data_IF_827867630188
#
_entry.id   IF_827867630188
#
_cell.length_a   1.000
_cell.length_b   1.000
_cell.length_c   1.000
_cell.angle_alpha   90.00
_cell.angle_beta   90.00
_cell.angle_gamma   90.00
#
_symmetry.space_group_name_H-M   'P 1'
#
loop_
_entity.id
_entity.type
_entity.pdbx_description
1 polymer ?
#
# COMPACT_ATOMS: atom_id res chain seq x y z
N UNK A 1 -38.42 4.81 8.02
CA UNK A 1 -36.57 4.38 7.54
C UNK A 1 -37.36 3.41 5.96
N UNK A 2 -36.49 4.16 5.04
CA UNK A 2 -36.90 3.54 3.75
C UNK A 2 -35.99 2.16 3.82
N UNK A 3 -36.92 0.85 3.54
CA UNK A 3 -36.24 -0.55 3.42
C UNK A 3 -34.74 -1.14 2.34
N UNK A 4 -35.00 0.12 1.64
CA UNK A 4 -34.17 0.13 0.76
C UNK A 4 -32.51 0.76 1.39
N UNK A 5 -32.48 1.76 2.24
CA UNK A 5 -31.84 2.21 2.74
C UNK A 5 -30.90 0.96 3.51
N UNK A 6 -31.65 0.60 4.20
CA UNK A 6 -31.04 -0.96 5.28
C UNK A 6 -30.55 -2.10 4.58
N UNK A 7 -30.96 -2.08 3.75
CA UNK A 7 -30.73 -3.63 2.94
C UNK A 7 -29.43 -3.05 2.08
N UNK A 8 -29.34 -1.95 1.75
CA UNK A 8 -28.16 -1.37 1.81
C UNK A 8 -26.94 -1.56 2.61
N UNK A 9 -27.19 -0.72 3.66
CA UNK A 9 -26.06 -0.51 4.65
C UNK A 9 -25.97 -2.12 4.91
N UNK A 10 -26.81 -3.06 5.47
CA UNK A 10 -26.61 -4.42 6.22
C UNK A 10 -26.04 -5.36 5.42
N UNK A 11 -26.23 -5.15 3.77
CA UNK A 11 -25.09 -5.56 2.77
C UNK A 11 -23.69 -5.20 3.00
N UNK A 12 -23.28 -3.99 3.14
CA UNK A 12 -22.07 -3.58 3.80
C UNK A 12 -21.49 -4.10 4.93
N UNK A 13 -22.49 -4.44 6.08
CA UNK A 13 -22.27 -4.44 7.34
C UNK A 13 -21.62 -6.25 7.16
N UNK A 14 -22.43 -7.13 6.25
CA UNK A 14 -22.38 -8.18 6.33
C UNK A 14 -21.26 -8.68 5.30
N UNK A 15 -20.54 -7.81 4.12
CA UNK A 15 -19.55 -8.56 3.35
C UNK A 15 -18.35 -7.20 3.97
N UNK A 16 -18.02 -6.70 5.15
CA UNK A 16 -17.10 -6.27 5.85
C UNK A 16 -16.78 -7.29 7.07
N UNK A 17 -17.62 -8.24 7.59
CA UNK A 17 -17.28 -8.96 8.34
C UNK A 17 -16.94 -10.53 7.99
N UNK A 18 -17.20 -10.96 6.67
CA UNK A 18 -16.85 -12.08 5.50
C UNK A 18 -15.24 -12.03 6.37
N UNK A 19 -14.45 -13.31 6.22
CA UNK A 19 -12.87 -13.41 6.76
C UNK A 19 -12.80 -14.38 4.96
N UNK A 20 -13.39 -13.67 4.00
CA UNK A 20 -13.26 -14.27 3.00
C UNK A 20 -13.09 -13.39 1.85
N UNK A 21 -12.66 -12.91 0.66
CA UNK A 21 -13.14 -11.86 -0.11
C UNK A 21 -13.99 -12.81 -1.29
N UNK A 22 -14.66 -12.16 -1.53
CA UNK A 22 -15.64 -12.71 -2.74
C UNK A 22 -14.96 -12.48 -4.21
N UNK A 23 -15.11 -13.52 -4.79
CA UNK A 23 -14.40 -13.22 -6.27
C UNK A 23 -15.04 -12.61 -7.10
N UNK A 24 -14.86 -11.75 -7.61
CA UNK A 24 -15.41 -10.79 -8.98
C UNK A 24 -16.11 -12.03 -9.66
N UNK A 25 -16.06 -13.10 -9.95
CA UNK A 25 -16.78 -14.13 -11.11
C UNK A 25 -18.24 -14.10 -10.17
N UNK A 26 -18.23 -14.01 -9.03
CA UNK A 26 -19.37 -14.78 -8.21
C UNK A 26 -20.22 -13.31 -7.87
N UNK A 27 -19.54 -12.25 -8.22
CA UNK A 27 -20.51 -10.76 -8.30
C UNK A 27 -21.08 -10.82 -9.74
N UNK A 28 -20.57 -11.90 -10.85
CA UNK A 28 -21.66 -11.69 -11.57
C UNK A 28 -22.81 -12.32 -12.28
N UNK A 29 -22.98 -13.20 -11.14
CA UNK A 29 -24.49 -13.92 -11.32
C UNK A 29 -25.40 -13.49 -10.68
N UNK A 30 -25.14 -12.21 -10.06
CA UNK A 30 -26.60 -11.27 -9.47
C UNK A 30 -26.77 -9.69 -10.73
N UNK A 31 -25.53 -9.67 -11.30
CA UNK A 31 -26.14 -8.69 -12.42
C UNK A 31 -27.59 -8.39 -13.02
N UNK A 32 -28.39 -9.64 -13.03
CA UNK A 32 -29.70 -9.67 -13.34
C UNK A 32 -30.46 -8.57 -12.33
N UNK A 33 -30.08 -9.03 -11.50
CA UNK A 33 -30.63 -8.54 -9.74
C UNK A 33 -30.94 -6.45 -10.33
N UNK A 34 -29.63 -6.44 -10.81
CA UNK A 34 -29.41 -5.03 -10.77
C UNK A 34 -30.04 -4.36 -11.59
N UNK A 35 -30.23 -5.14 -12.82
CA UNK A 35 -30.74 -5.00 -14.01
C UNK A 35 -32.60 -4.98 -13.89
N UNK A 36 -33.31 -5.46 -13.14
CA UNK A 36 -34.45 -6.30 -12.95
C UNK A 36 -34.43 -4.64 -11.82
N UNK A 37 -34.04 -3.96 -11.08
CA UNK A 37 -34.14 -3.13 -10.49
C UNK A 37 -34.96 -1.87 -10.26
N UNK A 38 -35.77 -1.25 -11.96
CA UNK A 38 -35.77 -0.45 -11.72
C UNK A 38 -37.77 -1.17 -12.09
N UNK A 39 -37.89 -2.33 -11.70
CA UNK A 39 -38.98 -2.68 -10.85
C UNK A 39 -39.39 -2.56 -9.92
N UNK A 40 -40.31 -2.02 -9.15
CA UNK A 40 -40.77 -1.83 -7.74
C UNK A 40 -40.54 -3.41 -6.80
N UNK A 41 -40.67 -4.22 -7.21
CA UNK A 41 -40.56 -5.28 -6.42
C UNK A 41 -39.59 -5.67 -5.86
N UNK A 42 -38.42 -5.40 -6.86
CA UNK A 42 -37.13 -6.31 -6.09
C UNK A 42 -36.05 -4.73 -5.68
N UNK A 43 -36.55 -3.62 -5.68
CA UNK A 43 -35.38 -2.75 -5.08
C UNK A 43 -35.04 -3.03 -4.04
N UNK A 44 -35.47 -3.34 -3.07
CA UNK A 44 -34.66 -4.27 -1.79
C UNK A 44 -33.91 -4.86 -1.92
N UNK A 45 -34.19 -5.80 -2.65
CA UNK A 45 -32.90 -7.33 -2.85
C UNK A 45 -31.69 -6.50 -3.98
N UNK A 46 -31.87 -5.48 -4.80
CA UNK A 46 -30.70 -5.22 -5.60
C UNK A 46 -30.48 -3.51 -4.67
N UNK A 47 -31.04 -3.09 -4.05
CA UNK A 47 -29.95 -2.48 -2.99
C UNK A 47 -29.38 -2.77 -2.31
N UNK A 48 -29.55 -4.61 -1.58
CA UNK A 48 -28.34 -5.27 -0.79
C UNK A 48 -27.20 -6.05 -2.15
N UNK A 49 -28.00 -6.05 -2.75
CA UNK A 49 -26.48 -6.67 -4.05
C UNK A 49 -25.66 -5.53 -3.94
N UNK A 50 -25.95 -4.12 -4.73
CA UNK A 50 -25.32 -2.97 -4.54
C UNK A 50 -24.61 -2.67 -3.70
N UNK A 51 -25.33 -3.03 -2.71
CA UNK A 51 -24.27 -2.95 -0.84
C UNK A 51 -23.59 -4.01 -0.86
N UNK A 52 -22.96 -4.88 -1.37
CA UNK A 52 -22.22 -6.06 -1.35
C UNK A 52 -21.30 -5.32 -2.28
N UNK A 53 -21.66 -4.87 -3.48
CA UNK A 53 -20.26 -4.88 -4.76
C UNK A 53 -19.64 -3.65 -4.05
N UNK A 54 -20.16 -2.52 -3.24
CA UNK A 54 -19.23 -1.49 -3.61
C UNK A 54 -18.64 -1.36 -2.21
N UNK A 55 -18.53 -2.38 -1.16
CA UNK A 55 -17.10 -2.31 0.09
C UNK A 55 -16.01 -3.12 -0.83
N UNK A 56 -16.69 -4.60 -2.16
CA UNK A 56 -15.82 -4.95 -2.78
C UNK A 56 -14.28 -4.19 -3.63
N UNK A 57 -15.63 -3.55 -4.37
CA UNK A 57 -15.07 -2.42 -5.27
C UNK A 57 -13.75 -1.73 -4.44
N UNK A 58 -14.27 -1.45 -3.23
CA UNK A 58 -13.18 0.02 -2.44
C UNK A 58 -12.14 -0.77 -1.67
N UNK A 59 -12.52 -2.59 -1.35
CA UNK A 59 -11.45 -3.43 -1.24
C UNK A 59 -10.37 -3.65 -1.96
N UNK A 60 -10.91 -3.87 -3.43
CA UNK A 60 -10.40 -4.34 -4.40
C UNK A 60 -8.96 -3.76 -4.48
N UNK A 61 -9.30 -2.17 -5.18
CA UNK A 61 -8.32 -1.00 -5.27
C UNK A 61 -7.36 -0.76 -3.78
N UNK A 62 -7.67 -1.22 -2.87
CA UNK A 62 -7.20 -0.94 -1.31
C UNK A 62 -5.78 -2.20 -1.36
N UNK A 63 -5.85 -3.52 -1.97
CA UNK A 63 -5.46 -4.71 -1.92
C UNK A 63 -4.41 -4.68 -3.27
N UNK A 64 -4.75 -4.02 -4.09
CA UNK A 64 -3.57 -4.27 -4.89
C UNK A 64 -2.26 -3.14 -4.63
N UNK A 65 -2.89 -2.37 -4.01
CA UNK A 65 -1.52 -1.63 -3.48
C UNK A 65 -0.58 -2.44 -2.24
N UNK A 66 -0.86 -3.44 -2.29
CA UNK A 66 0.25 -4.34 -1.34
C UNK A 66 1.73 -5.20 -1.87
N UNK A 67 2.71 -4.83 -1.60
CA UNK A 67 4.05 -5.59 -1.63
C UNK A 67 3.55 -6.42 -2.17
N UNK A 68 4.00 -6.92 -3.39
CA UNK A 68 4.29 -8.40 -4.20
C UNK A 68 4.46 -9.35 -3.36
N UNK A 69 3.87 -10.29 -3.39
CA UNK A 69 4.55 -11.79 -2.36
C UNK A 69 5.90 -12.63 -2.88
N UNK A 70 5.91 -12.14 -4.41
CA UNK A 70 7.68 -12.68 -4.75
C UNK A 70 8.31 -11.67 -4.21
N UNK A 71 8.27 -10.44 -3.62
CA UNK A 71 9.11 -9.57 -3.10
C UNK A 71 9.81 -9.53 -1.83
N UNK A 72 8.48 -9.47 -1.17
CA UNK A 72 9.08 -9.64 0.44
C UNK A 72 10.02 -10.70 0.76
N UNK A 73 10.56 -10.47 1.76
CA UNK A 73 12.00 -10.98 2.42
C UNK A 73 13.25 -11.05 1.18
N UNK A 74 12.84 -10.13 0.31
CA UNK A 74 14.17 -10.19 -1.22
C UNK A 74 14.91 -9.04 -0.47
N UNK A 75 16.27 -9.07 -1.34
CA UNK A 75 17.49 -7.54 -1.09
C UNK A 75 16.67 -6.89 -2.71
N UNK A 76 15.99 -5.57 -2.37
CA UNK A 76 15.69 -5.28 -3.87
C UNK A 76 16.42 -3.46 -3.35
N UNK A 77 17.37 -3.66 -4.78
CA UNK A 77 18.11 -2.73 -5.21
C UNK A 77 16.92 -1.54 -5.46
N UNK A 78 16.39 -0.21 -4.78
CA UNK A 78 15.74 0.59 -4.96
C UNK A 78 16.28 2.02 -5.25
N UNK A 79 15.57 2.84 -5.87
CA UNK A 79 15.97 4.19 -6.30
C UNK A 79 14.58 4.96 -5.76
N UNK A 80 14.42 5.71 -5.07
CA UNK A 80 13.55 6.79 -4.39
C UNK A 80 13.85 8.28 -3.30
N UNK A 81 12.72 8.32 -2.69
CA UNK A 81 13.30 10.00 -1.94
C UNK A 81 12.96 9.53 -0.82
N UNK A 82 13.31 10.32 0.52
CA UNK A 82 12.58 10.53 1.79
C UNK A 82 11.55 11.16 1.94
N UNK A 83 10.69 10.40 2.43
CA UNK A 83 9.16 11.58 2.16
C UNK A 83 8.85 12.37 3.02
N UNK A 84 9.60 11.84 4.89
CA UNK A 84 9.06 12.59 5.59
C UNK A 84 9.95 12.38 6.66
N UNK A 85 10.01 13.15 8.09
CA UNK A 85 11.20 13.00 8.88
C UNK A 85 12.04 12.30 9.58
N UNK A 86 12.64 12.25 9.35
CA UNK A 86 13.67 10.80 10.23
C UNK A 86 13.16 10.72 12.01
N UNK A 87 12.31 9.91 12.29
CA UNK A 87 12.13 9.85 13.61
C UNK A 87 13.54 8.79 14.06
N UNK A 88 14.22 9.44 15.24
CA UNK A 88 14.92 8.66 15.88
C UNK A 88 14.27 8.37 17.18
N UNK A 89 14.49 6.29 17.63
CA UNK A 89 14.61 5.16 18.07
C UNK A 89 15.39 5.00 18.44
N UNK A 90 16.41 5.30 19.08
CA UNK A 90 17.54 4.64 20.09
C UNK A 90 18.29 4.51 18.86
N UNK A 91 18.21 3.16 18.61
CA UNK A 91 19.60 2.79 17.84
C UNK A 91 19.10 2.51 16.27
N UNK A 92 17.59 3.49 15.86
CA UNK A 92 17.37 2.77 15.00
C UNK A 92 16.30 4.77 14.39
N UNK A 93 16.36 4.84 13.47
CA UNK A 93 16.03 5.80 12.50
C UNK A 93 15.06 5.50 11.60
N UNK A 94 13.74 5.90 11.55
CA UNK A 94 12.39 5.55 11.18
C UNK A 94 11.88 6.44 10.23
N UNK A 95 11.81 5.97 8.97
CA UNK A 95 11.21 7.55 7.96
C UNK A 95 10.47 6.85 6.79
N UNK A 96 9.89 7.44 6.37
CA UNK A 96 9.11 7.07 5.19
C UNK A 96 9.77 7.22 4.06
N UNK A 97 9.82 6.36 3.25
CA UNK A 97 10.75 6.43 2.39
C UNK A 97 9.61 5.92 1.00
N UNK A 98 9.84 6.85 -0.49
CA UNK A 98 8.72 6.88 -1.12
C UNK A 98 9.49 6.03 -2.66
N UNK A 99 9.44 5.00 -3.12
CA UNK A 99 10.05 4.30 -4.03
C UNK A 99 9.75 4.34 -5.92
N UNK A 100 11.20 5.37 -6.36
CA UNK A 100 10.42 5.43 -7.48
C UNK A 100 10.63 4.69 -9.00
N UNK A 101 11.24 3.85 -8.47
CA UNK A 101 12.21 3.34 -9.21
C UNK A 101 13.05 1.52 -8.14
N UNK A 102 12.51 0.67 -9.18
CA UNK A 102 13.16 -0.94 -8.65
C UNK A 102 14.03 -1.53 -9.86
N UNK A 103 14.74 -1.79 -9.40
CA UNK A 103 16.19 -2.97 -10.27
C UNK A 103 15.39 -3.98 -10.38
N UNK A 104 14.98 -4.38 -11.63
CA UNK A 104 14.71 -5.80 -11.95
C UNK A 104 13.34 -6.24 -11.69
N UNK A 105 12.56 -5.38 -10.48
CA UNK A 105 11.62 -5.80 -10.88
C UNK A 105 10.48 -4.43 -10.46
N UNK A 106 9.16 -4.44 -10.87
CA UNK A 106 8.20 -3.66 -10.87
C UNK A 106 7.76 -3.40 -9.49
N UNK A 107 8.31 -2.30 -8.21
CA UNK A 107 7.71 -1.49 -7.67
C UNK A 107 7.92 -0.31 -7.02
N UNK A 108 6.78 -0.01 -6.77
CA UNK A 108 6.62 1.57 -5.98
C UNK A 108 5.87 2.16 -5.27
N UNK A 109 6.08 3.05 -4.80
CA UNK A 109 5.31 3.17 -3.87
C UNK A 109 5.91 3.42 -2.17
N UNK A 110 4.86 4.00 -1.26
CA UNK A 110 5.52 4.62 0.29
C UNK A 110 5.09 3.40 0.85
N UNK A 111 6.62 3.37 1.39
CA UNK A 111 7.11 2.48 2.55
C UNK A 111 7.55 2.51 3.72
N UNK A 112 7.80 2.19 4.99
CA UNK A 112 8.24 2.35 6.42
C UNK A 112 9.67 1.84 6.27
N UNK A 113 10.72 2.74 6.64
CA UNK A 113 12.18 1.71 6.39
C UNK A 113 12.47 2.11 7.82
N UNK A 114 13.55 1.60 8.22
CA UNK A 114 14.18 1.21 9.94
C UNK A 114 15.31 1.23 9.00
N UNK A 115 16.44 2.28 9.07
CA UNK A 115 17.79 2.30 9.17
C UNK A 115 18.02 2.02 10.84
N UNK A 116 19.12 1.05 10.56
CA UNK A 116 19.85 0.71 12.09
C UNK A 116 21.73 1.14 11.91
N UNK A 117 21.79 2.04 12.87
CA UNK A 117 23.33 2.66 12.84
C UNK A 117 23.71 3.11 11.41
N UNK A 118 22.85 3.48 10.89
CA UNK A 118 23.08 4.92 9.87
C UNK A 118 23.72 6.48 10.28
N UNK A 119 24.96 6.14 10.17
CA UNK A 119 25.97 7.24 10.43
C UNK A 119 25.19 8.94 9.46
N UNK A 120 24.51 8.28 8.27
CA UNK A 120 24.04 9.45 7.38
C UNK A 120 22.46 9.83 8.24
N UNK A 121 22.58 11.40 8.40
CA UNK A 121 21.23 12.26 8.29
C UNK A 121 20.65 12.70 7.60
N UNK A 122 19.81 11.42 7.27
CA UNK A 122 18.79 11.53 5.97
C UNK A 122 17.68 13.10 6.57
N UNK A 123 17.16 13.63 4.72
CA UNK A 123 16.37 14.64 5.46
C UNK A 123 15.22 14.48 3.98
N UNK A 124 14.12 15.03 4.51
CA UNK A 124 12.60 14.99 3.74
C UNK A 124 13.43 15.51 2.61
N UNK A 125 12.98 14.72 1.20
CA UNK A 125 13.14 14.87 -0.33
C UNK A 125 14.81 14.69 -0.63
N UNK A 126 15.43 14.11 0.11
CA UNK A 126 16.85 13.13 -0.25
C UNK A 126 16.17 12.23 -1.08
N UNK A 127 17.17 12.13 -2.32
CA UNK A 127 17.56 11.26 -3.72
C UNK A 127 18.23 10.03 -3.25
N UNK A 128 17.88 8.93 -3.08
CA UNK A 128 19.06 7.87 -2.47
C UNK A 128 18.79 6.44 -3.62
N UNK A 129 19.50 5.78 -3.52
CA UNK A 129 19.73 4.23 -4.23
C UNK A 129 20.14 3.68 -3.08
N UNK A 130 19.47 2.29 -2.35
CA UNK A 130 19.43 1.61 -0.88
C UNK A 130 19.23 0.41 -1.80
N UNK A 131 19.33 -0.42 -0.67
CA UNK A 131 19.12 -2.23 -1.01
C UNK A 131 18.58 -2.11 0.23
N UNK A 132 17.50 -2.12 0.16
CA UNK A 132 15.85 -2.57 0.33
C UNK A 132 15.60 -3.90 1.25
N UNK A 133 15.41 -4.31 2.26
CA UNK A 133 14.89 -5.71 2.97
C UNK A 133 13.24 -5.01 3.33
N UNK A 134 12.15 -5.44 2.44
CA UNK A 134 10.87 -5.20 2.65
C UNK A 134 10.39 -6.54 3.40
N UNK A 135 9.48 -6.43 4.56
CA UNK A 135 8.59 -7.55 4.68
C UNK A 135 6.77 -7.05 4.05
N UNK A 136 6.46 -7.90 4.37
CA UNK A 136 4.69 -7.64 3.98
C UNK A 136 4.24 -6.67 5.48
N UNK A 137 3.21 -5.96 5.43
CA UNK A 137 2.46 -5.57 6.60
C UNK A 137 1.89 -6.76 6.26
N UNK A 138 2.34 -7.93 7.37
CA UNK A 138 1.46 -8.95 8.06
C UNK A 138 1.62 -8.90 9.55
N UNK A 139 0.69 -8.66 10.44
CA UNK A 139 0.64 -8.71 11.42
C UNK A 139 0.49 -9.82 11.96
N UNK A 140 1.59 -10.53 12.77
CA UNK A 140 1.32 -11.19 13.92
C UNK A 140 0.33 -10.59 14.91
N UNK A 141 -0.99 -10.86 14.86
CA UNK A 141 -2.18 -10.57 15.65
C UNK A 141 -1.58 -10.43 17.11
N UNK A 142 -1.29 -9.64 17.71
CA UNK A 142 -0.86 -9.21 18.79
C UNK A 142 -1.82 -8.41 19.99
N UNK A 143 -2.36 -9.55 20.40
CA UNK A 143 -4.06 -9.45 21.22
C UNK A 143 -3.53 -8.04 21.45
N UNK A 144 -2.62 -7.71 22.54
CA UNK A 144 -2.75 -6.72 23.16
C UNK A 144 -2.00 -5.15 23.03
N UNK A 145 -1.44 -5.32 21.39
CA UNK A 145 -0.72 -4.35 21.12
C UNK A 145 -1.88 -3.27 19.55
N UNK A 146 -1.99 -2.16 19.59
CA UNK A 146 -2.17 -1.20 18.86
C UNK A 146 -1.86 -2.03 17.27
N UNK A 147 -3.15 -2.53 16.76
CA UNK A 147 -2.72 -2.89 15.06
C UNK A 147 -1.78 -1.75 14.51
N UNK A 148 -0.97 -2.59 14.49
CA UNK A 148 0.58 -1.97 13.63
C UNK A 148 0.04 -1.71 11.81
N UNK A 149 -0.99 -3.34 11.68
CA UNK A 149 -1.24 -3.23 10.39
C UNK A 149 -2.47 -2.42 10.23
N UNK A 150 -3.22 -1.59 10.89
CA UNK A 150 -4.04 -0.83 10.21
C UNK A 150 -3.49 0.32 10.70
N UNK A 151 -2.15 1.20 11.49
CA UNK A 151 -1.22 1.95 10.99
C UNK A 151 -0.84 1.74 9.69
N UNK A 152 0.13 0.98 9.49
CA UNK A 152 0.62 1.05 7.97
C UNK A 152 -0.26 1.37 7.30
N UNK A 153 -1.62 0.74 7.04
CA UNK A 153 -3.17 0.90 6.09
C UNK A 153 -3.48 1.99 5.90
N UNK A 154 -3.57 3.14 7.29
CA UNK A 154 -3.91 4.44 7.19
C UNK A 154 -2.62 5.22 7.02
N UNK A 155 -1.27 5.22 6.54
CA UNK A 155 -0.86 5.89 5.97
C UNK A 155 -0.45 5.45 4.67
N UNK A 156 -1.33 4.43 4.01
CA UNK A 156 -1.18 4.21 2.17
C UNK A 156 0.43 3.39 2.39
N UNK A 157 1.32 2.99 3.16
CA UNK A 157 2.31 2.18 3.21
C UNK A 157 2.08 1.23 3.15
N UNK A 158 2.72 0.74 1.75
CA UNK A 158 2.68 -0.53 0.50
C UNK A 158 3.52 -1.60 1.81
N UNK A 159 4.27 -1.38 2.48
CA UNK A 159 5.62 -2.72 3.49
C UNK A 159 6.63 -2.04 4.75
N UNK A 160 6.90 -2.34 5.14
CA UNK A 160 7.72 -2.00 5.63
C UNK A 160 9.19 -2.88 5.78
N UNK A 161 10.12 -2.12 6.02
CA UNK A 161 11.26 -2.75 6.14
C UNK A 161 12.32 -1.77 6.52
N UNK A 162 13.48 -2.38 5.96
CA UNK A 162 15.11 -2.08 7.02
C UNK A 162 16.18 -1.84 5.25
N UNK A 163 17.30 -1.20 5.54
CA UNK A 163 18.11 -0.96 4.70
C UNK A 163 19.31 -1.50 5.57
N UNK A 164 19.76 -2.39 3.82
CA UNK A 164 20.97 -3.82 4.17
C UNK A 164 22.04 -2.78 3.69
N UNK A 165 21.79 -2.09 2.65
CA UNK A 165 22.96 -0.73 2.41
C UNK A 165 22.96 -0.01 1.45
N UNK A 166 23.10 1.16 2.16
CA UNK A 166 23.14 2.69 1.58
C UNK A 166 23.97 2.81 0.55
N UNK A 167 23.39 3.19 -0.75
CA UNK A 167 23.93 3.58 -2.20
C UNK A 167 24.37 4.69 -2.27
N UNK A 168 24.15 5.53 -3.58
CA UNK A 168 24.41 6.70 -3.78
C UNK A 168 23.51 7.63 -2.78
N UNK A 169 23.67 8.43 -2.13
CA UNK A 169 22.28 9.78 -1.81
C UNK A 169 23.13 11.11 -2.47
N UNK A 170 22.24 11.79 -2.90
CA UNK A 170 21.87 13.39 -3.45
C UNK A 170 21.13 14.40 -2.07
N UNK A 171 21.81 15.07 -1.81
CA UNK A 171 21.22 15.88 -0.68
C UNK A 171 20.17 16.92 -1.67
N UNK A 172 18.81 17.56 -0.91
CA UNK A 172 18.07 18.22 -1.69
C UNK A 172 18.42 19.91 -2.08
N UNK A 173 19.53 20.18 -1.74
CA UNK A 173 19.86 21.61 -2.10
C UNK A 173 20.02 22.31 -3.26
N UNK A 174 20.80 21.29 -4.26
CA UNK A 174 21.35 22.10 -4.91
C UNK A 174 21.13 21.32 -6.32
N UNK A 175 21.20 19.74 -6.45
CA UNK A 175 21.07 18.74 -7.32
C UNK A 175 19.91 18.04 -7.64
N UNK A 176 18.79 18.33 -7.68
CA UNK A 176 17.73 18.04 -8.19
C UNK A 176 17.26 17.35 -9.65
N UNK A 177 18.41 18.65 -10.91
CA UNK A 177 18.17 17.93 -11.94
C UNK A 177 18.97 16.98 -12.34
N UNK A 178 20.25 17.05 -11.73
CA UNK A 178 21.92 15.96 -11.80
C UNK A 178 20.86 14.62 -11.13
N UNK A 179 20.74 14.80 -10.34
CA UNK A 179 19.48 13.67 -9.26
C UNK A 179 18.61 12.76 -10.24
N UNK A 180 17.67 13.74 -10.81
CA UNK A 180 16.75 13.12 -11.36
C UNK A 180 17.03 12.73 -12.84
N UNK A 181 18.12 13.34 -13.51
CA UNK A 181 19.08 12.77 -14.91
C UNK A 181 19.54 11.54 -14.46
N UNK A 182 20.47 11.23 -13.39
CA UNK A 182 21.10 9.93 -13.23
C UNK A 182 20.49 8.60 -13.08
N UNK A 183 19.35 9.26 -11.98
CA UNK A 183 17.84 8.26 -11.83
C UNK A 183 17.23 7.73 -13.11
N UNK A 184 17.35 8.57 -14.38
CA UNK A 184 16.70 8.11 -15.42
C UNK A 184 17.45 7.44 -16.42
N UNK A 185 19.06 8.08 -16.16
CA UNK A 185 19.87 7.47 -17.46
C UNK A 185 20.77 6.39 -17.02
N UNK A 186 20.55 5.45 -15.83
CA UNK A 186 21.28 4.05 -15.39
C UNK A 186 20.50 3.08 -16.83
N UNK A 187 20.31 3.53 -18.32
CA UNK A 187 19.82 2.96 -19.13
C UNK A 187 21.03 2.88 -20.25
N UNK A 188 22.17 3.10 -20.41
CA UNK A 188 23.38 2.95 -21.28
C UNK A 188 24.40 1.95 -20.67
N UNK A 189 24.20 1.81 -19.91
CA UNK A 189 25.47 0.35 -19.37
C UNK A 189 24.82 -0.65 -19.00
N UNK A 190 24.75 -1.82 -19.48
CA UNK A 190 24.43 -3.07 -19.83
C UNK A 190 23.92 -3.62 -20.57
#
# INVERSE_FOLDING_TARGET
MNGVVLAFASAIVCVANLPFLIDWSDLVVGLPLILFALTSRIRVLSSFYLGAIFPLYVAGERISAELPVGLAGKDLRVTGVVADLPRESGFASRFRFRVIRTLGEDFRGDVLISCYRCEARFVPGDVMQATLRLNRPRGTLNPDLLDYEVWLFTKNLKGAGYIREVGPWFPLDETRLLAYIIVTDNRLKT
#
